data_IF_100915534688
#
_entry.id   IF_100915534688
#
_cell.length_a   1.000
_cell.length_b   1.000
_cell.length_c   1.000
_cell.angle_alpha   90.00
_cell.angle_beta   90.00
_cell.angle_gamma   90.00
#
_symmetry.space_group_name_H-M   'P 1'
#
loop_
_entity.id
_entity.type
_entity.pdbx_description
1 polymer ?
#
# COMPACT_ATOMS: atom_id res chain seq x y z
N UNK A 1 -13.21 13.51 18.06
CA UNK A 1 -12.38 14.97 17.70
C UNK A 1 -11.78 14.48 15.89
N UNK A 2 -12.11 15.66 15.10
CA UNK A 2 -11.27 15.48 13.55
C UNK A 2 -9.68 15.72 14.05
N UNK A 3 -9.36 14.11 13.61
CA UNK A 3 -8.02 13.97 13.40
C UNK A 3 -7.91 14.60 12.54
N UNK A 4 -6.41 16.24 12.46
CA UNK A 4 -6.23 16.50 11.83
C UNK A 4 -5.42 16.14 10.71
N UNK A 5 -5.52 15.80 9.60
CA UNK A 5 -4.81 15.52 8.44
C UNK A 5 -3.39 15.92 8.27
N UNK A 6 -2.46 15.31 8.01
CA UNK A 6 -0.82 15.73 7.60
C UNK A 6 -1.23 15.96 5.92
N UNK A 7 -0.06 16.87 5.71
CA UNK A 7 0.14 17.25 4.68
C UNK A 7 0.62 15.88 3.89
N UNK A 8 1.26 15.11 3.72
CA UNK A 8 1.86 13.88 3.50
C UNK A 8 0.26 13.04 3.46
N UNK A 9 -0.32 13.31 4.18
CA UNK A 9 -1.88 12.12 3.71
C UNK A 9 -2.77 12.98 2.81
N UNK A 10 -2.53 13.96 3.10
CA UNK A 10 -3.47 15.12 2.03
C UNK A 10 -2.82 14.96 0.28
N UNK A 11 -1.58 15.01 0.34
CA UNK A 11 -1.22 14.60 -1.07
C UNK A 11 -1.50 13.18 -1.47
N UNK A 12 -1.19 12.13 -0.34
CA UNK A 12 -1.07 10.88 -0.79
C UNK A 12 -2.68 10.24 -1.31
N UNK A 13 -3.74 10.78 0.06
CA UNK A 13 -5.31 11.11 -0.60
C UNK A 13 -5.49 11.53 -2.35
N UNK A 14 -4.91 12.24 -2.77
CA UNK A 14 -4.95 12.84 -4.17
C UNK A 14 -4.60 11.83 -5.45
N UNK A 15 -3.65 10.54 -4.79
CA UNK A 15 -2.95 9.51 -6.17
C UNK A 15 -4.00 8.49 -6.48
N UNK A 16 -3.75 8.10 -7.26
CA UNK A 16 -5.03 6.98 -7.84
C UNK A 16 -4.71 5.59 -8.29
N UNK A 17 -3.48 5.22 -8.47
CA UNK A 17 -2.62 4.28 -9.50
C UNK A 17 -2.28 3.35 -7.83
N UNK A 18 -2.22 2.23 -8.00
CA UNK A 18 -2.01 1.03 -7.06
C UNK A 18 -0.37 1.13 -6.83
N UNK A 19 -0.08 0.75 -5.62
CA UNK A 19 1.23 0.78 -5.09
C UNK A 19 1.63 1.32 -3.83
N UNK A 20 2.63 1.14 -3.36
CA UNK A 20 3.12 1.46 -1.62
C UNK A 20 3.42 3.11 -2.46
N UNK A 21 3.47 4.15 -1.38
CA UNK A 21 3.97 5.48 -1.39
C UNK A 21 4.81 5.89 -0.35
N UNK A 22 5.81 6.42 -0.44
CA UNK A 22 6.73 6.76 0.66
C UNK A 22 6.71 8.69 0.59
N UNK A 23 7.12 9.30 1.54
CA UNK A 23 7.27 10.99 1.56
C UNK A 23 8.60 11.21 1.06
N UNK A 24 9.65 10.19 0.57
CA UNK A 24 10.46 10.67 -0.08
C UNK A 24 10.62 10.50 -1.48
N UNK A 25 9.57 10.14 -2.01
CA UNK A 25 9.67 10.08 -3.30
C UNK A 25 9.95 8.38 -4.03
N UNK A 26 10.22 7.63 -3.13
CA UNK A 26 10.70 6.13 -3.72
C UNK A 26 9.75 5.32 -3.82
N UNK A 27 8.55 5.81 -3.98
CA UNK A 27 7.41 5.12 -4.14
C UNK A 27 7.34 3.80 -5.36
N UNK A 28 6.57 2.93 -5.27
CA UNK A 28 7.00 1.45 -6.56
C UNK A 28 4.98 1.74 -6.94
N UNK A 29 4.82 1.95 -7.72
CA UNK A 29 3.59 2.02 -8.77
C UNK A 29 3.61 1.05 -9.48
N UNK A 30 1.92 0.59 -9.60
CA UNK A 30 1.91 -0.49 -10.79
C UNK A 30 1.83 0.26 -12.02
N UNK A 31 2.61 -0.53 -12.90
CA UNK A 31 2.32 -0.34 -14.36
C UNK A 31 2.26 -1.46 -15.11
N UNK A 32 1.27 -1.82 -15.73
CA UNK A 32 0.79 -3.21 -16.62
C UNK A 32 1.77 -3.48 -17.15
N UNK A 33 2.44 -2.57 -17.96
CA UNK A 33 3.39 -2.84 -19.30
C UNK A 33 4.72 -3.12 -18.33
N UNK A 34 4.86 -3.40 -17.15
CA UNK A 34 6.38 -3.62 -16.49
C UNK A 34 6.46 -4.57 -15.18
N UNK A 35 5.02 -4.39 -14.84
CA UNK A 35 4.50 -5.42 -13.71
C UNK A 35 3.39 -6.48 -14.05
N UNK A 36 3.41 -7.23 -13.20
CA UNK A 36 2.53 -8.75 -12.67
C UNK A 36 1.90 -8.46 -10.93
N UNK A 37 0.42 -8.22 -11.42
CA UNK A 37 -0.29 -8.36 -10.41
C UNK A 37 -0.95 -9.32 -9.80
N UNK A 38 -1.09 -9.69 -8.31
CA UNK A 38 -1.84 -10.65 -7.77
C UNK A 38 -2.41 -10.49 -6.57
N UNK A 39 -3.53 -11.00 -6.60
CA UNK A 39 -4.75 -11.37 -5.20
C UNK A 39 -5.09 -12.42 -4.62
N UNK A 40 -4.50 -12.35 -3.47
CA UNK A 40 -5.14 -13.76 -2.62
C UNK A 40 -5.92 -13.55 -1.22
N UNK A 41 -6.93 -13.83 -1.86
CA UNK A 41 -7.96 -13.25 -0.49
C UNK A 41 -8.24 -14.52 0.81
N UNK A 42 -7.48 -15.56 0.34
CA UNK A 42 -7.66 -16.50 1.08
C UNK A 42 -6.13 -16.57 2.07
N UNK A 43 -4.89 -15.75 1.58
CA UNK A 43 -4.09 -15.29 2.31
C UNK A 43 -4.15 -13.66 2.66
N UNK A 44 -5.24 -13.19 2.16
CA UNK A 44 -5.23 -11.54 2.66
C UNK A 44 -4.21 -10.81 2.23
N UNK A 45 -3.49 -10.93 1.04
CA UNK A 45 -2.23 -11.03 0.10
C UNK A 45 -2.86 -9.95 -0.84
N UNK A 46 -1.89 -8.96 -1.34
CA UNK A 46 -1.41 -8.43 -2.89
C UNK A 46 -0.12 -8.38 -3.02
N UNK A 47 -0.17 -8.59 -4.32
CA UNK A 47 1.51 -8.25 -4.65
C UNK A 47 1.92 -7.00 -5.91
N UNK A 48 2.79 -6.94 -6.78
CA UNK A 48 2.76 -6.08 -7.61
C UNK A 48 4.84 -6.75 -7.64
N UNK A 49 5.17 -7.40 -8.91
CA UNK A 49 5.97 -7.85 -8.80
C UNK A 49 6.38 -7.08 -10.52
N UNK A 50 7.72 -6.63 -10.63
CA UNK A 50 8.37 -6.62 -11.69
C UNK A 50 9.02 -7.14 -12.56
N UNK A 51 8.71 -7.59 -14.10
CA UNK A 51 9.25 -8.71 -14.92
C UNK A 51 10.93 -8.99 -14.70
N UNK A 52 12.11 -7.84 -14.17
CA UNK A 52 13.03 -7.64 -13.84
C UNK A 52 13.00 -8.53 -12.58
N UNK A 53 12.14 -8.76 -11.86
CA UNK A 53 12.69 -9.20 -10.66
C UNK A 53 12.85 -8.19 -9.31
N UNK A 54 13.26 -7.07 -9.80
CA UNK A 54 14.22 -6.13 -9.11
C UNK A 54 13.23 -5.05 -8.26
N UNK A 55 12.07 -5.28 -8.87
CA UNK A 55 11.28 -4.57 -8.31
C UNK A 55 9.97 -5.20 -7.71
N UNK A 56 9.53 -4.94 -6.08
CA UNK A 56 8.81 -5.56 -5.74
C UNK A 56 8.17 -4.99 -4.91
N UNK A 57 6.86 -5.43 -4.71
CA UNK A 57 5.73 -4.93 -3.42
C UNK A 57 4.53 -6.33 -2.91
N UNK A 58 4.95 -6.37 -1.33
CA UNK A 58 3.71 -7.46 -1.53
C UNK A 58 3.52 -6.97 0.13
N UNK A 59 2.20 -7.25 0.61
CA UNK A 59 1.30 -6.84 1.16
C UNK A 59 0.50 -8.24 2.02
N UNK A 60 0.88 -8.28 2.83
CA UNK A 60 -0.11 -9.31 3.89
C UNK A 60 -0.59 -8.29 5.27
N UNK A 61 -1.88 -8.90 5.27
CA UNK A 61 -2.68 -8.63 6.44
C UNK A 61 -2.93 -9.87 7.45
N UNK A 62 -1.62 -9.34 8.47
CA UNK A 62 -1.69 -10.26 9.45
C UNK A 62 -3.23 -10.98 10.26
N UNK A 63 -4.18 -10.17 10.30
CA UNK A 63 -5.48 -10.74 10.95
C UNK A 63 -6.73 -10.23 9.74
N UNK A 64 -7.31 -9.30 9.26
CA UNK A 64 -8.52 -9.07 8.86
C UNK A 64 -7.66 -7.79 7.74
N UNK A 65 -8.71 -8.07 6.44
CA UNK A 65 -8.54 -7.09 5.32
C UNK A 65 -9.61 -6.12 5.84
N UNK A 66 -8.85 -4.92 5.57
CA UNK A 66 -9.93 -3.37 5.89
C UNK A 66 -11.02 -3.70 5.00
N UNK A 67 -12.20 -3.07 5.19
CA UNK A 67 -13.29 -2.88 4.31
C UNK A 67 -13.99 -1.66 3.55
N UNK A 68 -13.93 -0.96 5.28
CA UNK A 68 -14.76 0.60 5.22
C UNK A 68 -13.49 1.74 5.69
N UNK A 69 -14.31 2.86 4.85
CA UNK A 69 -13.16 3.91 5.64
C UNK A 69 -13.45 3.75 6.99
N UNK A 70 -11.75 4.52 8.02
CA UNK A 70 -11.63 4.54 9.62
C UNK A 70 -11.31 2.85 9.75
N UNK A 71 -11.44 1.81 8.72
CA UNK A 71 -11.27 0.66 9.83
C UNK A 71 -9.30 0.33 9.05
N UNK A 72 -8.68 -0.14 10.42
CA UNK A 72 -7.12 -0.64 11.05
C UNK A 72 -7.24 -1.85 10.51
N UNK A 73 -6.05 -1.88 9.99
CA UNK A 73 -5.30 -3.39 10.01
C UNK A 73 -4.05 -3.43 10.43
N UNK A 74 -3.57 -4.35 10.85
CA UNK A 74 -1.98 -4.56 10.64
C UNK A 74 -1.18 -5.28 9.59
N UNK A 75 -0.47 -5.08 9.14
CA UNK A 75 -0.03 -5.18 7.99
C UNK A 75 1.68 -5.85 7.73
N UNK A 76 1.87 -7.02 7.30
CA UNK A 76 3.42 -6.84 6.55
C UNK A 76 3.50 -6.26 5.32
N UNK A 77 5.15 -5.78 5.21
CA UNK A 77 4.94 -5.19 3.87
C UNK A 77 6.18 -5.50 3.70
N UNK A 78 6.20 -6.20 2.48
CA UNK A 78 7.97 -6.51 1.81
C UNK A 78 7.93 -6.18 0.63
N UNK A 79 8.83 -4.88 -0.14
CA UNK A 79 9.68 -4.08 -0.71
C UNK A 79 10.68 -4.48 -1.27
N UNK A 80 10.93 -4.07 -2.55
CA UNK A 80 12.27 -3.64 -3.08
C UNK A 80 12.13 -2.93 -4.14
N UNK A 81 13.22 -1.80 -4.48
CA UNK A 81 12.96 -0.99 -5.51
C UNK A 81 14.18 -0.78 -6.36
N UNK A 82 14.51 -1.69 -7.21
CA UNK A 82 16.14 -1.91 -7.89
C UNK A 82 16.87 -2.86 -7.28
N UNK A 83 17.94 -2.85 -7.43
CA UNK A 83 19.11 -4.33 -7.17
C UNK A 83 19.32 -3.68 -5.43
N UNK A 84 18.78 -3.01 -5.07
CA UNK A 84 18.98 -2.75 -3.67
C UNK A 84 18.55 -4.08 -2.57
N UNK A 85 18.92 -3.60 -1.40
CA UNK A 85 18.19 -4.63 -0.23
C UNK A 85 17.09 -4.42 -0.26
N UNK A 86 16.04 -5.61 0.23
CA UNK A 86 14.59 -5.73 0.58
C UNK A 86 14.39 -5.38 1.81
N UNK A 87 13.38 -4.30 2.10
CA UNK A 87 12.54 -3.82 3.08
C UNK A 87 11.46 -4.66 3.34
N UNK A 88 11.50 -4.77 4.84
CA UNK A 88 10.57 -5.30 5.67
C UNK A 88 9.88 -4.59 6.65
N UNK A 89 8.85 -4.10 7.14
CA UNK A 89 8.22 -3.56 7.42
C UNK A 89 6.99 -3.74 7.83
N UNK A 90 6.77 -3.92 9.52
CA UNK A 90 4.90 -4.29 10.04
C UNK A 90 4.56 -2.84 10.26
N UNK A 91 3.39 -2.52 9.75
CA UNK A 91 2.87 -1.17 10.34
C UNK A 91 1.24 -1.21 10.13
N UNK A 92 0.68 -0.88 11.55
CA UNK A 92 -1.05 -0.44 11.24
C UNK A 92 -1.57 0.51 10.37
N UNK A 93 -2.10 0.09 9.47
CA UNK A 93 -2.71 0.95 8.27
C UNK A 93 -4.35 1.46 8.53
N UNK A 94 -4.64 2.30 8.77
CA UNK A 94 -6.21 2.77 8.90
C UNK A 94 -6.45 2.91 7.10
N UNK A 95 -7.38 2.97 6.71
CA UNK A 95 -8.20 3.35 5.56
C UNK A 95 -8.92 4.51 5.54
N UNK A 96 -8.37 5.39 4.88
CA UNK A 96 -8.83 6.87 4.22
C UNK A 96 -9.51 7.21 3.37
N UNK A 97 -9.62 6.18 2.67
CA UNK A 97 -10.46 6.51 1.03
C UNK A 97 -10.76 4.94 0.84
N UNK A 98 -12.28 4.84 0.19
CA UNK A 98 -12.82 3.39 -0.64
C UNK A 98 -13.66 4.04 -1.47
N UNK A 99 -13.12 3.59 -2.84
CA UNK A 99 -13.48 4.22 -4.31
C UNK A 99 -13.12 3.70 -5.16
N UNK A 100 -14.21 3.49 -6.06
CA UNK A 100 -13.38 2.61 -7.65
C UNK A 100 -13.19 1.25 -7.50
N UNK A 101 -13.39 0.46 -6.28
CA UNK A 101 -12.77 -0.91 -5.93
C UNK A 101 -11.56 -0.52 -5.89
N UNK A 102 -10.95 0.04 -5.27
CA UNK A 102 -9.77 0.40 -4.47
C UNK A 102 -9.82 0.95 -2.95
N UNK A 103 -9.11 1.03 -1.99
CA UNK A 103 -8.52 1.19 -0.69
C UNK A 103 -7.51 2.04 -1.08
N UNK A 104 -7.27 3.07 0.07
CA UNK A 104 -6.24 3.58 0.74
C UNK A 104 -6.12 3.63 1.81
N UNK A 105 -5.08 3.43 2.36
CA UNK A 105 -4.50 2.76 3.43
C UNK A 105 -3.21 3.76 3.89
N UNK A 106 -3.10 3.93 5.16
CA UNK A 106 -2.59 5.43 5.27
C UNK A 106 -2.05 4.92 6.70
N UNK A 107 -0.73 5.35 7.32
CA UNK A 107 0.28 5.05 8.34
C UNK A 107 0.40 6.76 8.44
N UNK A 108 0.34 7.28 9.73
CA UNK A 108 0.69 9.03 10.05
C UNK A 108 1.97 8.98 10.78
N UNK A 109 2.07 8.28 11.35
CA UNK A 109 3.39 8.19 11.95
C UNK A 109 4.41 7.60 11.22
N UNK A 110 4.46 6.93 10.57
CA UNK A 110 5.77 6.52 8.81
C UNK A 110 5.47 7.24 7.90
N UNK A 111 4.42 8.35 7.62
CA UNK A 111 3.98 8.71 6.41
C UNK A 111 4.39 7.57 5.12
N UNK A 112 3.46 6.76 5.24
CA UNK A 112 3.63 5.56 4.31
C UNK A 112 2.05 5.27 4.01
N UNK A 113 2.07 5.55 2.71
CA UNK A 113 0.71 5.06 2.07
C UNK A 113 0.90 3.74 1.33
N UNK A 114 -0.49 3.15 0.75
CA UNK A 114 -0.50 2.02 -0.09
C UNK A 114 -2.16 2.28 -0.55
N UNK A 115 -2.12 2.05 -1.63
CA UNK A 115 -3.35 1.88 -2.82
C UNK A 115 -3.69 0.65 -3.32
N UNK A 116 -4.25 -0.45 -3.00
CA UNK A 116 -4.56 -1.66 -3.03
C UNK A 116 -6.05 -2.21 -3.79
N UNK A 117 -6.49 -2.61 -4.76
CA UNK A 117 -7.58 -3.36 -5.05
C UNK A 117 -8.38 -3.39 -3.21
N UNK A 118 -9.79 -3.05 -3.52
CA UNK A 118 -10.55 -3.89 -2.71
C UNK A 118 -10.60 -5.50 -3.15
N UNK A 119 -11.01 -5.67 -1.52
CA UNK A 119 -10.87 -7.74 -1.70
C UNK A 119 -12.73 -8.00 -1.40
#
# INVERSE_FOLDING_TARGET
>A
GTETKSTARMAFESCTAIGIYFTDGSNLIYDEAEFQQAVNHNRRNFRIQADDQERYFNLNFTDKIPQKLGDEAVAKITYRNGASSETVVIVKLKTVIVKNEKLWLWNELQELGVIVPAF
#
